data_IF_718797082936
#
_entry.id   IF_718797082936
#
_cell.length_a   1.000
_cell.length_b   1.000
_cell.length_c   1.000
_cell.angle_alpha   90.00
_cell.angle_beta   90.00
_cell.angle_gamma   90.00
#
_symmetry.space_group_name_H-M   'P 1'
#
loop_
_entity.id
_entity.type
_entity.pdbx_description
1 polymer ?
#
# COMPACT_ATOMS: atom_id res chain seq x y z
N UNK A 1 30.45 -4.80 -12.32
CA UNK A 1 30.16 -5.68 -11.36
C UNK A 1 28.58 -5.59 -10.77
N UNK A 2 28.11 -6.49 -11.10
CA UNK A 2 26.53 -6.72 -11.46
C UNK A 2 25.98 -6.54 -9.43
N UNK A 3 24.91 -5.54 -9.24
CA UNK A 3 24.16 -5.03 -8.65
C UNK A 3 22.96 -5.82 -8.28
N UNK A 4 22.97 -6.33 -6.79
CA UNK A 4 21.17 -7.04 -6.90
C UNK A 4 20.41 -5.49 -5.85
N UNK A 5 19.22 -5.42 -5.94
CA UNK A 5 18.39 -4.20 -5.87
C UNK A 5 17.03 -5.33 -5.37
N UNK A 6 16.39 -5.30 -3.78
CA UNK A 6 15.10 -6.32 -3.89
C UNK A 6 14.16 -4.87 -3.27
N UNK A 7 12.92 -4.78 -3.27
CA UNK A 7 11.79 -4.22 -3.12
C UNK A 7 10.83 -5.88 -2.06
N UNK A 8 10.08 -5.01 -1.67
CA UNK A 8 8.86 -5.89 -1.38
C UNK A 8 7.26 -4.93 -1.62
N UNK A 9 6.50 -5.86 -1.12
CA UNK A 9 5.29 -5.03 -1.83
C UNK A 9 4.23 -6.23 -1.32
N UNK A 10 2.67 -5.72 -0.36
CA UNK A 10 1.98 -6.74 0.62
C UNK A 10 0.93 -6.53 -0.14
N UNK A 11 -0.58 -7.43 -0.31
CA UNK A 11 -1.10 -7.37 -0.77
C UNK A 11 -2.57 -6.38 -0.23
N UNK A 12 -3.65 -6.49 -0.24
CA UNK A 12 -4.41 -5.38 0.14
C UNK A 12 -5.30 -5.48 1.23
N UNK A 13 -5.01 -6.74 1.39
CA UNK A 13 -5.43 -7.15 3.22
C UNK A 13 -4.23 -7.28 4.35
N UNK A 14 -2.96 -7.46 3.95
CA UNK A 14 -2.07 -7.11 4.79
C UNK A 14 -2.17 -5.73 6.14
N UNK A 15 -2.48 -6.42 7.23
CA UNK A 15 -2.98 -5.21 8.37
C UNK A 15 -2.87 -3.71 8.34
N UNK A 16 -1.46 -3.48 8.08
CA UNK A 16 -1.11 -2.15 7.49
C UNK A 16 -1.94 -1.27 5.91
N UNK A 17 -1.98 -2.51 5.02
CA UNK A 17 -2.81 -1.65 4.23
C UNK A 17 -4.02 -2.20 4.02
N UNK A 18 -4.64 -2.54 5.06
CA UNK A 18 -6.20 -2.79 5.31
C UNK A 18 -6.69 -1.05 5.89
N UNK A 19 -5.22 -0.44 6.97
CA UNK A 19 -5.85 0.81 7.64
C UNK A 19 -5.51 1.44 6.31
N UNK A 20 -5.00 1.76 5.35
CA UNK A 20 -4.72 2.32 4.63
C UNK A 20 -5.72 2.74 3.77
N UNK A 21 -6.37 1.16 3.34
CA UNK A 21 -7.58 1.39 2.37
C UNK A 21 -8.95 2.03 3.49
N UNK A 22 -9.29 1.56 4.67
CA UNK A 22 -10.14 2.24 5.66
C UNK A 22 -9.79 4.03 5.85
N UNK A 23 -8.85 4.27 5.88
CA UNK A 23 -8.40 5.69 6.13
C UNK A 23 -8.74 6.42 4.82
N UNK A 24 -8.04 6.07 3.54
CA UNK A 24 -8.43 6.38 2.28
C UNK A 24 -10.18 6.37 2.08
N UNK A 25 -10.77 5.06 2.53
CA UNK A 25 -12.45 5.17 1.65
C UNK A 25 -13.14 6.27 2.44
N UNK A 26 -12.69 6.63 3.94
CA UNK A 26 -13.26 7.48 5.02
C UNK A 26 -12.85 8.89 4.43
N UNK A 27 -11.47 9.05 3.42
CA UNK A 27 -11.14 10.16 2.62
C UNK A 27 -12.06 10.69 1.98
N UNK A 28 -12.89 9.30 0.61
CA UNK A 28 -12.95 9.29 -0.33
C UNK A 28 -14.61 9.80 -0.02
N UNK A 29 -15.09 9.55 0.58
CA UNK A 29 -16.70 9.65 1.58
C UNK A 29 -16.71 10.96 1.84
N UNK A 30 -15.67 11.63 2.65
CA UNK A 30 -15.43 12.99 3.05
C UNK A 30 -15.81 14.18 1.88
N UNK A 31 -14.37 13.89 0.84
CA UNK A 31 -14.63 14.51 -0.41
C UNK A 31 -15.90 14.42 -1.19
N UNK A 32 -16.48 13.38 -1.55
CA UNK A 32 -17.55 13.02 -1.91
C UNK A 32 -18.71 14.12 -1.72
N UNK A 33 -18.56 14.04 -0.29
CA UNK A 33 -19.81 14.85 0.60
C UNK A 33 -19.07 16.59 0.56
N UNK A 34 -18.04 16.75 0.33
CA UNK A 34 -17.63 18.25 0.40
C UNK A 34 -15.98 18.54 -0.25
N UNK A 35 -15.89 18.33 -1.15
CA UNK A 35 -14.27 18.70 -2.44
C UNK A 35 -13.64 19.48 -1.39
N UNK A 36 -13.96 20.13 -0.36
CA UNK A 36 -13.12 21.03 0.13
C UNK A 36 -12.76 20.58 1.51
N UNK A 37 -12.91 19.28 1.91
CA UNK A 37 -13.14 18.44 3.43
C UNK A 37 -11.84 18.75 3.88
N UNK A 38 -11.68 18.90 5.11
CA UNK A 38 -10.28 18.42 5.93
C UNK A 38 -9.82 17.66 6.36
N UNK A 39 -9.42 16.52 5.89
CA UNK A 39 -9.10 15.28 6.59
C UNK A 39 -7.77 14.83 6.98
N UNK A 40 -7.78 14.03 8.39
CA UNK A 40 -6.77 13.87 8.46
C UNK A 40 -7.06 12.68 9.58
N UNK A 41 -7.31 11.05 9.00
CA UNK A 41 -7.64 10.03 9.70
C UNK A 41 -6.97 8.92 9.73
N UNK A 42 -6.38 8.33 10.54
CA UNK A 42 -5.73 7.31 11.15
C UNK A 42 -6.41 6.11 11.44
N UNK A 43 -6.09 4.84 10.72
CA UNK A 43 -6.51 3.60 11.60
C UNK A 43 -5.73 3.02 12.00
N UNK A 44 -6.11 1.88 13.22
CA UNK A 44 -5.48 0.85 13.66
C UNK A 44 -6.37 -0.35 13.73
N UNK A 45 -5.66 -1.68 13.46
CA UNK A 45 -6.57 -2.87 13.62
C UNK A 45 -5.52 -3.92 14.23
N UNK A 46 -6.23 -4.68 14.92
CA UNK A 46 -5.87 -6.23 15.62
C UNK A 46 -7.09 -6.96 15.83
N UNK A 47 -6.52 -8.17 15.61
CA UNK A 47 -7.79 -9.23 15.82
C UNK A 47 -7.07 -10.24 17.14
N UNK A 48 -7.98 -10.72 18.02
CA UNK A 48 -7.77 -11.53 18.65
C UNK A 48 -8.43 -13.26 18.48
N UNK A 49 -8.25 -14.14 18.72
CA UNK A 49 -9.14 -15.11 18.87
C UNK A 49 -10.73 -15.22 18.30
N UNK A 50 -11.42 -14.53 19.43
CA UNK A 50 -12.65 -14.36 19.37
C UNK A 50 -12.82 -13.01 19.25
N UNK A 51 -12.62 -11.90 18.85
CA UNK A 51 -12.94 -10.42 19.21
C UNK A 51 -11.70 -9.77 18.05
N UNK A 52 -11.77 -8.57 17.64
CA UNK A 52 -11.36 -7.16 16.80
C UNK A 52 -11.57 -6.05 16.95
N UNK A 53 -10.69 -5.60 16.89
CA UNK A 53 -10.42 -3.98 17.15
C UNK A 53 -10.23 -3.35 15.89
N UNK A 54 -11.05 -2.01 15.64
CA UNK A 54 -10.92 -1.50 14.91
C UNK A 54 -10.72 0.26 15.26
N UNK A 55 -9.47 1.09 15.50
CA UNK A 55 -9.71 2.57 15.82
C UNK A 55 -9.10 3.00 14.94
N UNK A 56 -10.26 4.24 14.72
CA UNK A 56 -10.56 5.45 13.86
C UNK A 56 -10.00 6.71 15.02
N UNK A 57 -8.64 7.45 14.34
CA UNK A 57 -8.87 8.54 15.08
C UNK A 57 -7.85 9.58 14.06
N UNK A 58 -8.54 11.29 14.64
CA UNK A 58 -7.72 11.81 13.72
C UNK A 58 -8.86 13.13 13.58
N UNK A 59 -8.98 13.84 12.80
CA UNK A 59 -9.69 15.13 12.23
C UNK A 59 -10.52 15.21 11.16
N UNK A 60 -11.84 15.66 10.97
CA UNK A 60 -12.66 15.89 9.94
C UNK A 60 -12.97 17.22 10.15
N UNK A 61 -12.86 17.80 9.36
CA UNK A 61 -13.57 19.18 9.11
C UNK A 61 -14.68 19.04 7.53
N UNK A 62 -15.97 19.10 8.07
CA UNK A 62 -16.64 19.01 6.89
C UNK A 62 -17.26 20.30 6.76
N UNK A 63 -18.57 20.70 5.59
CA UNK A 63 -19.16 21.74 5.87
C UNK A 63 -20.40 21.43 6.42
N UNK A 64 -20.97 22.39 6.89
CA UNK A 64 -22.45 22.49 8.06
C UNK A 64 -23.57 21.23 7.34
N UNK A 65 -23.74 20.62 8.18
CA UNK A 65 -25.10 19.59 7.67
C UNK A 65 -24.86 18.41 7.14
N UNK A 66 -23.39 17.72 7.20
CA UNK A 66 -22.69 16.72 6.55
C UNK A 66 -22.36 15.74 7.93
N UNK A 67 -22.90 14.61 7.80
CA UNK A 67 -22.61 13.84 8.63
C UNK A 67 -21.98 12.21 8.08
N UNK A 68 -21.22 11.51 8.37
CA UNK A 68 -20.61 10.35 7.78
C UNK A 68 -20.95 9.00 9.28
N UNK A 69 -20.99 7.95 8.65
CA UNK A 69 -20.77 7.28 9.75
C UNK A 69 -19.44 6.57 9.70
N UNK A 70 -18.48 6.78 10.15
CA UNK A 70 -17.29 6.44 10.12
C UNK A 70 -17.10 4.79 10.56
N UNK A 71 -17.90 3.92 11.31
CA UNK A 71 -18.46 2.96 11.71
C UNK A 71 -18.67 2.15 10.48
N UNK A 72 -19.60 2.41 9.46
CA UNK A 72 -19.83 2.01 8.53
C UNK A 72 -18.93 1.66 7.65
N UNK A 73 -18.30 2.73 7.26
CA UNK A 73 -17.46 2.90 6.25
C UNK A 73 -16.06 1.87 6.74
N UNK A 74 -15.67 1.75 8.02
CA UNK A 74 -14.19 1.18 8.48
C UNK A 74 -14.90 -0.42 7.56
N UNK A 75 -15.69 -0.68 8.14
CA UNK A 75 -16.46 -2.26 8.41
C UNK A 75 -16.76 -3.03 7.02
N UNK A 76 -17.75 -1.70 6.14
CA UNK A 76 -17.70 -1.95 4.51
C UNK A 76 -16.01 -2.08 4.01
N UNK A 77 -15.37 -1.29 4.63
CA UNK A 77 -14.25 -1.59 3.33
C UNK A 77 -13.40 -2.80 3.93
N UNK A 78 -13.27 -3.26 5.26
CA UNK A 78 -12.70 -4.29 5.80
C UNK A 78 -13.28 -5.53 5.21
N UNK A 79 -14.57 -5.92 5.09
CA UNK A 79 -15.55 -6.55 4.48
C UNK A 79 -15.36 -6.62 3.02
N UNK A 80 -15.12 -5.59 2.37
CA UNK A 80 -14.64 -5.68 0.71
C UNK A 80 -13.08 -5.95 0.49
N UNK A 81 -12.37 -6.19 1.56
CA UNK A 81 -10.94 -6.72 1.06
C UNK A 81 -11.00 -8.07 1.44
N UNK A 82 -11.55 -8.90 2.24
CA UNK A 82 -12.19 -10.23 2.69
C UNK A 82 -12.34 -10.49 3.89
N UNK A 83 -12.21 -9.83 4.72
CA UNK A 83 -12.11 -9.84 6.35
C UNK A 83 -13.83 -9.52 6.69
N UNK A 84 -14.49 -10.87 6.02
CA UNK A 84 -15.90 -11.03 6.74
C UNK A 84 -16.08 -12.63 7.19
N UNK A 85 -14.90 -13.26 8.23
CA UNK A 85 -15.00 -14.43 8.93
C UNK A 85 -13.88 -13.99 9.81
N UNK A 86 -13.96 -14.95 11.42
CA UNK A 86 -12.93 -14.81 12.19
C UNK A 86 -11.78 -15.49 11.92
N UNK A 87 -12.28 -16.86 11.05
CA UNK A 87 -10.68 -17.49 10.67
C UNK A 87 -9.99 -17.01 9.60
N UNK A 88 -10.05 -16.28 8.86
CA UNK A 88 -9.59 -15.38 8.40
C UNK A 88 -8.47 -14.11 9.02
N UNK A 89 -9.10 -13.52 10.19
CA UNK A 89 -8.13 -12.78 11.03
C UNK A 89 -8.99 -11.71 11.73
N UNK A 90 -10.17 -11.48 11.07
CA UNK A 90 -11.21 -10.64 11.44
C UNK A 90 -12.37 -10.56 10.89
N UNK A 91 -13.16 -10.65 11.91
CA UNK A 91 -14.53 -10.45 10.98
C UNK A 91 -15.23 -9.33 11.02
N UNK A 92 -15.23 -8.57 10.13
CA UNK A 92 -15.62 -6.40 10.13
C UNK A 92 -17.05 -6.63 10.17
N UNK A 93 -18.11 -7.98 9.76
CA UNK A 93 -19.51 -7.68 9.73
C UNK A 93 -20.37 -8.35 11.28
N UNK A 94 -19.72 -9.12 12.01
CA UNK A 94 -19.95 -9.28 12.99
C UNK A 94 -19.73 -8.69 14.63
N UNK A 95 -21.00 -8.48 15.28
CA UNK A 95 -20.38 -8.06 16.68
C UNK A 95 -18.86 -8.19 17.44
N UNK A 96 -18.33 -9.13 16.93
CA UNK A 96 -16.69 -9.86 17.22
C UNK A 96 -15.89 -8.39 17.37
N UNK A 97 -16.40 -7.69 15.91
CA UNK A 97 -15.65 -6.52 15.82
C UNK A 97 -16.27 -5.31 16.28
N UNK A 98 -15.26 -5.35 17.76
CA UNK A 98 -15.18 -3.22 17.92
C UNK A 98 -14.80 -2.27 17.14
N UNK A 99 -15.64 -0.96 16.72
CA UNK A 99 -15.01 0.20 16.66
C UNK A 99 -15.47 1.61 17.00
N UNK A 100 -13.62 1.57 17.54
CA UNK A 100 -13.46 2.95 18.32
C UNK A 100 -13.51 4.06 17.68
N UNK A 101 -14.37 5.16 17.43
CA UNK A 101 -14.14 6.14 16.70
C UNK A 101 -13.62 7.28 17.78
N UNK A 102 -12.57 7.84 17.56
CA UNK A 102 -12.00 9.18 17.78
C UNK A 102 -11.44 10.35 17.14
N UNK A 103 -12.76 10.84 16.36
CA UNK A 103 -12.43 11.49 14.93
C UNK A 103 -13.11 13.37 15.66
N UNK A 104 -11.96 13.80 15.75
CA UNK A 104 -12.66 15.32 16.35
C UNK A 104 -12.60 16.25 15.14
N UNK A 105 -13.00 17.62 15.99
CA UNK A 105 -12.39 18.69 14.38
C UNK A 105 -11.43 19.13 14.74
N UNK A 106 -11.15 19.39 13.71
CA UNK A 106 -9.28 19.98 13.38
C UNK A 106 -9.19 21.71 14.21
N UNK A 107 -8.28 21.33 15.20
CA UNK A 107 -7.93 22.47 16.10
C UNK A 107 -8.23 23.88 14.88
N UNK A 108 -8.90 25.31 15.88
CA UNK A 108 -8.54 26.51 15.16
C UNK A 108 -7.50 26.85 14.71
N UNK A 109 -6.01 26.42 15.48
CA UNK A 109 -4.97 26.96 15.41
C UNK A 109 -4.57 26.65 14.21
N UNK A 110 -4.12 24.87 14.03
CA UNK A 110 -4.08 24.60 12.80
C UNK A 110 -4.85 25.18 11.57
N UNK A 111 -6.69 25.54 11.78
CA UNK A 111 -6.92 25.96 11.05
C UNK A 111 -6.19 27.30 10.24
N UNK A 112 -5.96 28.06 10.97
CA UNK A 112 -5.24 28.92 10.35
C UNK A 112 -3.93 29.29 9.70
N UNK A 113 -3.30 28.16 9.77
CA UNK A 113 -2.01 27.60 8.77
C UNK A 113 -2.70 27.30 7.25
N UNK A 114 -4.04 26.56 7.65
CA UNK A 114 -4.49 26.11 6.17
C UNK A 114 -5.57 26.94 5.34
N UNK A 115 -6.50 27.67 6.02
CA UNK A 115 -7.62 29.19 5.93
C UNK A 115 -6.32 29.71 4.95
N UNK A 116 -7.27 30.06 3.70
CA UNK A 116 -6.71 30.80 2.54
C UNK A 116 -7.14 32.35 3.48
N UNK A 117 -6.34 33.26 3.46
CA UNK A 117 -5.94 34.84 4.51
C UNK A 117 -6.15 34.83 5.81
N UNK A 118 -6.16 33.56 6.09
CA UNK A 118 -5.99 33.39 8.34
C UNK A 118 -4.96 33.45 8.36
N UNK A 119 -3.59 33.27 7.54
CA UNK A 119 -2.28 32.79 8.16
C UNK A 119 -1.61 34.12 8.00
N UNK A 120 -0.28 34.46 8.10
CA UNK A 120 0.76 35.48 7.79
C UNK A 120 0.50 35.87 5.92
N UNK A 121 0.71 34.27 5.40
CA UNK A 121 0.59 34.16 3.91
C UNK A 121 -1.00 34.45 3.56
N UNK A 122 -0.85 34.99 2.51
CA UNK A 122 -2.54 35.11 1.81
C UNK A 122 -3.10 33.57 1.07
N UNK A 123 -2.37 32.69 0.96
CA UNK A 123 -2.45 31.65 -0.01
C UNK A 123 -2.91 30.52 0.87
N UNK A 124 -3.20 29.34 0.90
CA UNK A 124 -3.77 28.45 1.59
C UNK A 124 -2.42 27.68 1.74
N UNK A 125 -1.90 27.03 2.92
CA UNK A 125 -0.81 26.60 4.00
C UNK A 125 -1.03 25.24 3.26
N UNK A 126 0.04 24.03 3.93
CA UNK A 126 0.02 22.93 4.26
C UNK A 126 -0.47 22.14 5.74
N UNK A 127 -0.48 23.12 6.39
CA UNK A 127 -0.60 22.43 7.97
C UNK A 127 0.28 22.30 8.89
N UNK A 128 1.51 21.52 7.98
CA UNK A 128 2.72 20.87 8.31
C UNK A 128 3.34 20.81 7.50
N UNK A 129 4.62 20.76 7.80
CA UNK A 129 5.96 20.78 6.68
C UNK A 129 5.72 19.35 6.03
N UNK A 130 6.66 19.52 5.39
CA UNK A 130 6.86 18.04 4.53
C UNK A 130 8.05 17.87 3.48
N UNK A 131 8.26 17.07 3.15
CA UNK A 131 9.75 16.67 1.92
C UNK A 131 9.19 15.84 0.90
N UNK A 132 8.82 16.02 0.27
CA UNK A 132 8.37 14.79 -1.07
C UNK A 132 9.90 14.13 -2.14
N UNK A 133 9.39 12.94 -2.71
CA UNK A 133 10.62 12.91 -3.18
C UNK A 133 9.81 12.21 -4.94
N UNK A 134 10.35 12.47 -6.07
CA UNK A 134 9.69 11.69 -6.95
C UNK A 134 10.71 10.85 -7.54
N UNK A 135 10.58 9.99 -8.81
CA UNK A 135 11.59 8.82 -9.12
C UNK A 135 11.14 8.62 -9.95
N UNK A 136 11.42 8.14 -11.50
CA UNK A 136 11.30 7.57 -12.29
C UNK A 136 12.89 7.01 -13.29
N UNK A 137 12.29 5.80 -13.87
CA UNK A 137 13.08 4.85 -14.41
C UNK A 137 12.62 4.33 -16.00
N UNK A 138 13.28 4.15 -17.25
CA UNK A 138 13.20 3.67 -18.22
C UNK A 138 13.14 2.30 -18.35
N UNK A 139 13.65 1.70 -17.70
CA UNK A 139 14.62 0.28 -17.37
C UNK A 139 13.65 -0.78 -17.42
N UNK A 140 11.95 -0.34 -17.38
CA UNK A 140 11.57 -1.31 -18.17
C UNK A 140 10.52 -1.35 -19.37
N UNK A 141 11.45 -0.19 -20.32
CA UNK A 141 11.30 -0.25 -21.67
C UNK A 141 11.61 -1.08 -22.03
N UNK A 142 10.99 -1.78 -23.36
CA UNK A 142 11.69 -2.79 -24.16
C UNK A 142 11.28 -4.35 -23.30
N UNK A 143 10.83 -4.45 -22.39
CA UNK A 143 10.38 -5.96 -21.33
C UNK A 143 9.23 -5.58 -21.97
N UNK A 144 8.64 -7.16 -23.08
CA UNK A 144 7.02 -7.40 -22.78
C UNK A 144 5.94 -7.43 -21.99
N UNK A 145 5.11 -6.03 -21.81
CA UNK A 145 4.55 -6.26 -20.98
C UNK A 145 4.44 -5.14 -19.84
N UNK A 146 5.67 -4.65 -19.55
CA UNK A 146 6.10 -3.88 -18.64
C UNK A 146 6.58 -2.24 -18.92
N UNK A 147 6.49 -1.97 -20.35
CA UNK A 147 6.75 -0.64 -20.64
C UNK A 147 5.57 0.28 -20.05
N UNK A 148 6.07 1.67 -20.28
CA UNK A 148 5.67 2.68 -19.68
C UNK A 148 5.75 2.89 -18.36
N UNK A 149 5.40 2.17 -17.72
CA UNK A 149 5.38 1.98 -16.10
C UNK A 149 6.78 3.00 -15.29
N UNK A 150 7.18 3.23 -16.10
CA UNK A 150 8.23 4.32 -15.29
C UNK A 150 9.01 4.11 -13.66
N UNK A 151 8.46 2.90 -13.34
CA UNK A 151 8.58 2.41 -12.25
C UNK A 151 10.23 1.68 -11.74
N UNK A 152 10.64 1.67 -10.67
CA UNK A 152 12.09 0.98 -10.46
C UNK A 152 11.60 -0.85 -10.55
N UNK A 153 12.08 -1.75 -11.27
CA UNK A 153 11.97 -2.92 -11.15
C UNK A 153 11.18 -3.48 -10.48
N UNK A 154 12.19 -3.90 -9.11
CA UNK A 154 11.68 -4.60 -8.10
C UNK A 154 10.41 -4.06 -7.57
N UNK A 155 10.12 -3.16 -7.29
CA UNK A 155 8.65 -2.56 -6.66
C UNK A 155 7.38 -3.10 -7.57
N UNK A 156 7.55 -2.40 -8.76
CA UNK A 156 7.27 -2.94 -9.87
C UNK A 156 6.37 -4.40 -9.99
N UNK A 157 7.47 -5.24 -10.24
CA UNK A 157 7.05 -6.63 -10.19
C UNK A 157 6.49 -7.30 -8.69
N UNK A 158 7.08 -6.87 -7.76
CA UNK A 158 6.41 -7.02 -6.35
C UNK A 158 4.67 -6.22 -6.31
N UNK A 159 4.22 -5.46 -6.60
CA UNK A 159 3.08 -5.00 -6.68
C UNK A 159 2.34 -5.86 -7.84
N UNK A 160 3.12 -6.17 -8.97
CA UNK A 160 1.96 -6.99 -10.37
C UNK A 160 1.79 -8.08 -9.13
N UNK A 161 2.67 -9.27 -8.56
CA UNK A 161 2.39 -9.55 -7.86
C UNK A 161 1.47 -10.09 -6.85
N UNK A 162 1.83 -9.25 -5.83
CA UNK A 162 0.15 -8.79 -4.66
C UNK A 162 -1.04 -8.69 -5.45
N UNK A 163 -1.18 -7.69 -6.46
CA UNK A 163 -1.94 -7.54 -7.10
C UNK A 163 -2.83 -9.18 -7.38
N UNK A 164 -2.10 -9.62 -8.66
CA UNK A 164 -2.26 -11.01 -9.01
C UNK A 164 -2.75 -11.80 -7.83
N UNK A 165 -1.75 -12.05 -6.50
CA UNK A 165 -3.03 -13.11 -5.87
C UNK A 165 -4.10 -11.85 -5.02
N UNK A 166 -4.44 -11.23 -4.94
CA UNK A 166 -5.27 -10.28 -4.41
C UNK A 166 -6.61 -10.58 -5.24
N UNK A 167 -6.30 -10.51 -6.54
CA UNK A 167 -6.98 -11.05 -7.61
C UNK A 167 -7.89 -12.28 -8.13
N UNK A 168 -6.71 -13.09 -7.19
CA UNK A 168 -6.97 -14.59 -8.01
C UNK A 168 -8.11 -15.21 -6.69
N UNK A 169 -7.54 -14.79 -5.44
CA UNK A 169 -8.36 -14.71 -3.84
C UNK A 169 -10.03 -14.35 -4.14
N UNK A 170 -10.22 -12.70 -4.87
CA UNK A 170 -11.59 -12.17 -5.09
C UNK A 170 -12.61 -13.02 -5.96
N UNK A 171 -11.54 -13.08 -7.26
CA UNK A 171 -12.32 -13.35 -8.22
C UNK A 171 -13.27 -14.97 -8.00
N UNK A 172 -12.56 -15.95 -7.02
CA UNK A 172 -12.56 -17.32 -7.17
C UNK A 172 -11.69 -18.07 -7.83
N UNK A 173 -11.17 -17.00 -8.66
CA UNK A 173 -9.52 -18.64 -9.89
C UNK A 173 -8.76 -19.20 -8.56
N UNK A 174 -8.71 -18.61 -7.60
CA UNK A 174 -8.08 -19.48 -6.28
C UNK A 174 -8.85 -19.18 -5.02
N UNK A 175 -9.88 -19.59 -4.89
CA UNK A 175 -10.85 -20.27 -4.00
C UNK A 175 -10.10 -20.29 -2.51
N UNK A 176 -8.64 -20.88 -1.83
CA UNK A 176 -8.14 -21.16 -1.39
C UNK A 176 -7.54 -19.86 -0.58
N UNK A 177 -7.44 -18.52 -1.56
CA UNK A 177 -5.76 -17.94 -1.36
C UNK A 177 -7.58 -16.79 0.04
N UNK A 178 -6.22 -16.53 0.66
CA UNK A 178 -7.10 -15.48 1.90
C UNK A 178 -6.13 -13.85 2.01
N UNK A 179 -6.81 -13.13 2.43
CA UNK A 179 -6.27 -11.51 2.23
C UNK A 179 -5.30 -11.07 2.17
N UNK A 180 -4.51 -11.74 3.47
CA UNK A 180 -3.50 -11.46 3.52
C UNK A 180 -2.30 -11.83 2.98
N UNK A 181 -0.97 -11.34 2.31
CA UNK A 181 0.37 -11.96 1.41
C UNK A 181 1.00 -10.68 1.66
N UNK A 182 2.63 -11.19 0.88
CA UNK A 182 3.19 -10.33 0.34
C UNK A 182 4.18 -11.23 -0.48
N UNK A 183 4.98 -10.14 -1.28
CA UNK A 183 5.98 -10.57 -1.97
C UNK A 183 7.54 -9.36 -1.88
N UNK A 184 8.47 -9.99 -2.38
CA UNK A 184 9.72 -9.55 -2.35
C UNK A 184 10.12 -10.12 -3.73
N UNK A 185 10.77 -9.01 -4.32
CA UNK A 185 11.70 -9.93 -5.68
C UNK A 185 13.25 -8.86 -5.68
N UNK A 186 13.83 -9.30 -5.83
CA UNK A 186 15.45 -9.02 -6.06
C UNK A 186 15.87 -9.03 -7.18
N UNK A 187 16.26 -8.38 -7.92
CA UNK A 187 16.38 -8.13 -9.45
C UNK A 187 17.95 -7.90 -9.77
N UNK A 188 18.74 -8.59 -10.16
CA UNK A 188 20.10 -8.24 -10.78
C UNK A 188 20.45 -6.74 -12.05
N UNK A 189 21.09 -6.30 -11.60
CA UNK A 189 21.73 -5.21 -12.32
C UNK A 189 22.60 -4.88 -13.37
N UNK A 190 22.79 -5.07 -14.23
CA UNK A 190 24.51 -4.73 -14.60
C UNK A 190 24.35 -3.37 -15.55
N UNK A 191 25.58 -2.56 -15.34
CA UNK A 191 25.09 -1.39 -16.30
C UNK A 191 23.86 -0.26 -16.11
N UNK A 192 23.65 -0.43 -14.82
CA UNK A 192 22.38 0.32 -14.45
C UNK A 192 21.02 -0.44 -15.30
N UNK A 193 20.75 -1.89 -15.92
CA UNK A 193 19.96 -2.67 -16.79
C UNK A 193 19.26 -3.73 -15.69
N UNK A 194 18.27 -4.01 -15.23
CA UNK A 194 17.90 -5.15 -14.65
C UNK A 194 18.26 -6.21 -16.26
N UNK A 195 19.01 -7.03 -15.54
CA UNK A 195 19.02 -8.43 -16.45
C UNK A 195 18.33 -9.86 -16.02
N UNK A 196 17.63 -9.97 -14.71
CA UNK A 196 16.92 -11.22 -14.01
C UNK A 196 16.83 -10.94 -13.12
N UNK A 197 15.75 -11.90 -12.62
CA UNK A 197 15.42 -12.17 -10.60
C UNK A 197 16.32 -13.53 -10.35
N UNK A 198 17.04 -12.54 -9.32
CA UNK A 198 17.75 -13.55 -8.44
C UNK A 198 17.34 -14.49 -7.51
N UNK A 199 16.31 -13.53 -6.76
CA UNK A 199 15.60 -14.31 -6.09
C UNK A 199 13.90 -13.82 -5.90
N UNK A 200 12.83 -14.61 -5.88
CA UNK A 200 11.42 -13.87 -5.63
C UNK A 200 10.87 -14.98 -4.97
N UNK A 201 10.25 -14.44 -3.24
CA UNK A 201 9.20 -14.72 -2.79
C UNK A 201 8.15 -14.23 -2.16
N UNK A 202 6.99 -14.81 -2.10
CA UNK A 202 5.77 -15.06 -1.73
C UNK A 202 5.10 -15.65 -0.32
N UNK A 203 4.49 -15.08 0.32
CA UNK A 203 4.06 -15.42 1.55
C UNK A 203 2.29 -15.30 1.15
N UNK A 204 2.24 -16.16 1.38
CA UNK A 204 0.40 -15.92 0.78
C UNK A 204 -0.51 -16.72 1.69
N UNK A 205 -1.61 -16.08 2.41
CA UNK A 205 -2.30 -16.35 3.43
C UNK A 205 -3.64 -17.85 2.23
N UNK A 206 -3.51 -18.82 3.45
CA UNK A 206 -4.53 -19.96 2.79
C UNK A 206 -5.36 -20.64 3.49
N UNK A 207 -6.54 -21.32 3.30
CA UNK A 207 -7.09 -22.09 4.09
C UNK A 207 -6.75 -23.60 4.58
N UNK A 208 -6.91 -24.11 5.24
CA UNK A 208 -6.65 -25.31 6.27
C UNK A 208 -6.86 -26.75 4.93
N UNK A 209 -5.83 -26.74 4.04
CA UNK A 209 -5.99 -27.77 3.14
C UNK A 209 -5.75 -28.95 3.39
N UNK A 210 -4.67 -28.99 4.12
CA UNK A 210 -3.98 -30.09 4.75
C UNK A 210 -5.38 -30.66 5.06
N UNK A 211 -6.16 -30.18 5.89
CA UNK A 211 -7.58 -31.07 6.75
C UNK A 211 -8.07 -31.29 6.15
N UNK A 212 -8.30 -30.30 4.88
CA UNK A 212 -9.75 -30.17 3.84
C UNK A 212 -9.38 -31.43 2.82
N UNK A 213 -8.30 -31.55 2.54
CA UNK A 213 -7.76 -31.98 0.60
C UNK A 213 -7.17 -33.43 1.01
N UNK A 214 -5.72 -33.13 2.20
CA UNK A 214 -5.14 -34.24 2.19
C UNK A 214 -5.09 -35.11 3.20
N UNK A 215 -5.57 -34.98 3.84
CA UNK A 215 -5.83 -36.07 5.08
C UNK A 215 -4.88 -35.37 6.16
N UNK A 216 -4.39 -34.62 6.54
CA UNK A 216 -3.79 -33.95 7.24
C UNK A 216 -1.87 -33.99 6.90
N UNK A 217 -2.03 -34.10 6.08
CA UNK A 217 -0.32 -33.92 5.12
C UNK A 217 -0.04 -32.37 5.06
N UNK A 218 0.35 -32.12 5.21
CA UNK A 218 1.18 -30.68 5.63
C UNK A 218 2.23 -30.15 4.09
N UNK A 219 3.11 -31.15 4.26
CA UNK A 219 3.99 -31.48 3.10
C UNK A 219 3.57 -31.49 1.68
N UNK A 220 2.18 -32.45 1.57
CA UNK A 220 1.46 -32.60 0.56
C UNK A 220 1.03 -31.17 -0.04
N UNK A 221 -0.12 -30.49 1.48
CA UNK A 221 -0.89 -29.15 1.18
C UNK A 221 0.48 -28.19 0.33
N UNK A 222 1.67 -28.06 0.93
CA UNK A 222 2.86 -27.07 0.77
C UNK A 222 3.34 -27.15 -0.44
N UNK A 223 3.69 -28.26 -1.14
CA UNK A 223 3.52 -28.44 -2.95
C UNK A 223 2.46 -27.75 -3.16
N UNK A 224 1.47 -28.39 -3.13
CA UNK A 224 0.24 -28.11 -4.01
C UNK A 224 0.25 -26.57 -4.04
N UNK A 225 0.29 -25.90 -2.88
CA UNK A 225 0.51 -24.63 -2.71
C UNK A 225 1.35 -23.91 -3.39
N UNK A 226 2.54 -24.23 -3.35
CA UNK A 226 4.12 -23.64 -4.03
C UNK A 226 4.09 -24.13 -5.87
N UNK A 227 2.98 -24.93 -6.05
CA UNK A 227 2.56 -25.62 -7.89
C UNK A 227 1.58 -24.71 -8.17
N UNK A 228 0.58 -24.62 -7.57
CA UNK A 228 -0.36 -23.55 -7.90
C UNK A 228 -0.09 -22.17 -8.17
N UNK A 229 0.60 -21.74 -6.55
CA UNK A 229 1.50 -20.55 -6.89
C UNK A 229 2.39 -19.88 -8.27
N UNK A 230 3.21 -20.83 -8.19
CA UNK A 230 4.33 -20.83 -9.28
C UNK A 230 3.62 -20.53 -10.78
N UNK A 231 2.56 -21.66 -11.07
CA UNK A 231 1.93 -21.79 -12.43
C UNK A 231 0.61 -20.71 -12.77
N UNK A 232 -0.04 -20.00 -11.44
CA UNK A 232 -0.99 -19.72 -11.83
C UNK A 232 -0.74 -17.98 -11.02
N UNK A 233 0.00 -17.83 -10.66
CA UNK A 233 0.08 -16.31 -10.54
C UNK A 233 1.74 -16.17 -10.98
N UNK A 234 2.86 -16.69 -10.41
CA UNK A 234 3.94 -16.01 -10.40
C UNK A 234 4.58 -15.98 -12.11
N UNK A 235 4.20 -17.26 -13.29
CA UNK A 235 4.52 -17.41 -14.35
C UNK A 235 3.42 -16.23 -15.11
N UNK A 236 2.35 -16.28 -15.42
CA UNK A 236 2.04 -15.16 -15.54
C UNK A 236 2.18 -13.87 -15.66
N UNK A 237 2.80 -13.85 -13.98
CA UNK A 237 3.12 -12.44 -13.62
C UNK A 237 4.63 -11.52 -14.41
N UNK A 238 5.37 -12.42 -14.49
CA UNK A 238 7.12 -12.14 -14.51
C UNK A 238 7.03 -12.36 -16.03
N UNK A 239 7.61 -11.56 -16.91
CA UNK A 239 7.98 -12.13 -17.49
C UNK A 239 9.20 -13.15 -17.90
N UNK A 240 9.27 -14.14 -19.17
CA UNK A 240 9.91 -15.19 -18.95
C UNK A 240 11.08 -14.96 -18.99
N UNK A 241 11.73 -14.07 -19.75
CA UNK A 241 13.17 -13.31 -19.97
C UNK A 241 13.57 -13.06 -18.44
N UNK A 242 12.94 -12.82 -17.01
CA UNK A 242 13.28 -12.30 -16.21
C UNK A 242 13.81 -13.03 -15.48
N UNK A 243 13.40 -14.68 -15.49
CA UNK A 243 13.91 -15.81 -15.18
C UNK A 243 14.98 -16.27 -15.41
N UNK A 244 15.75 -17.12 -15.01
CA UNK A 244 17.43 -17.55 -15.52
C UNK A 244 17.41 -19.16 -14.38
N UNK A 245 18.58 -19.74 -14.59
CA UNK A 245 18.85 -20.84 -14.13
C UNK A 245 19.05 -20.84 -12.73
N UNK A 246 19.38 -19.90 -12.16
CA UNK A 246 20.05 -19.54 -11.22
C UNK A 246 18.80 -18.47 -9.92
N UNK A 247 17.79 -18.31 -10.55
CA UNK A 247 16.51 -17.74 -10.00
C UNK A 247 15.85 -18.21 -8.99
N UNK A 248 16.27 -18.23 -7.63
CA UNK A 248 15.50 -18.80 -6.40
C UNK A 248 14.00 -18.39 -6.32
N UNK A 249 13.13 -19.50 -6.24
CA UNK A 249 11.46 -19.04 -6.22
C UNK A 249 11.31 -19.80 -4.94
N UNK A 250 10.74 -19.21 -3.71
CA UNK A 250 10.04 -19.10 -2.41
C UNK A 250 8.78 -19.37 -2.03
N UNK A 251 7.74 -19.91 -1.76
CA UNK A 251 6.28 -19.89 -1.44
C UNK A 251 6.05 -20.05 0.13
N UNK A 252 5.54 -19.31 0.57
CA UNK A 252 5.23 -19.49 1.79
C UNK A 252 6.65 -20.85 2.93
N UNK A 253 7.59 -20.34 2.25
CA UNK A 253 8.88 -20.60 3.14
C UNK A 253 9.12 -21.04 4.34
N UNK A 254 8.50 -20.41 5.38
CA UNK A 254 8.33 -20.61 7.10
C UNK A 254 7.55 -21.45 6.98
N UNK A 255 6.70 -22.17 5.98
CA UNK A 255 5.17 -23.21 6.30
C UNK A 255 4.26 -22.66 5.87
N UNK A 256 3.32 -23.60 6.76
CA UNK A 256 1.88 -23.15 6.96
C UNK A 256 1.54 -21.78 7.19
N UNK A 257 0.46 -20.87 6.51
CA UNK A 257 0.42 -19.06 6.56
C UNK A 257 -1.12 -19.95 6.47
N UNK A 258 -2.02 -20.31 7.33
CA UNK A 258 -3.37 -20.16 8.02
C UNK A 258 -4.05 -18.88 8.29
N UNK A 259 -3.54 -18.60 9.90
CA UNK A 259 -3.26 -17.50 10.26
C UNK A 259 -2.59 -16.31 9.78
N UNK A 260 -4.04 -15.16 9.45
CA UNK A 260 -2.93 -14.22 8.68
C UNK A 260 -3.58 -12.96 9.21
N UNK A 261 -3.73 -11.87 8.81
CA UNK A 261 -4.35 -10.55 9.34
C UNK A 261 -3.94 -9.86 10.10
N UNK A 262 -5.39 -9.02 10.82
CA UNK A 262 -5.14 -8.50 11.98
C UNK A 262 -5.12 -9.44 13.15
N UNK A 263 -5.31 -10.80 12.83
CA UNK A 263 -5.48 -11.50 14.27
C UNK A 263 -3.86 -12.10 14.03
N UNK A 264 -2.93 -12.04 13.44
CA UNK A 264 -1.47 -12.29 13.42
C UNK A 264 -0.86 -11.08 13.59
N UNK A 265 -1.06 -10.00 12.91
CA UNK A 265 -0.23 -8.82 13.05
C UNK A 265 -0.99 -7.28 13.31
N UNK A 266 -0.74 -6.45 13.97
CA UNK A 266 -1.52 -5.35 14.17
C UNK A 266 -1.29 -4.50 12.88
N UNK A 267 -2.54 -4.10 12.53
CA UNK A 267 -2.40 -3.17 11.29
C UNK A 267 -2.28 -1.07 11.84
N UNK A 268 -1.36 -0.11 10.76
CA UNK A 268 -1.61 1.15 10.94
C UNK A 268 -1.44 1.58 10.03
N UNK A 269 -2.25 3.00 9.93
CA UNK A 269 -2.15 3.75 8.25
C UNK A 269 -0.59 4.36 8.14
N UNK A 270 -0.26 4.43 7.16
CA UNK A 270 1.39 4.82 6.71
C UNK A 270 2.46 4.17 7.31
N UNK A 271 2.32 2.57 7.43
CA UNK A 271 3.65 2.12 7.66
C UNK A 271 3.92 1.17 6.97
N UNK A 272 3.20 1.16 5.06
CA UNK A 272 3.78 0.90 4.35
C UNK A 272 4.31 2.12 3.29
N UNK A 273 4.96 3.10 3.18
CA UNK A 273 5.38 3.71 3.10
C UNK A 273 6.19 4.12 1.96
N UNK A 274 7.23 2.81 1.98
CA UNK A 274 8.39 2.55 1.34
C UNK A 274 7.38 1.86 -0.17
N UNK A 275 6.39 0.59 0.25
CA UNK A 275 5.55 -0.04 -0.53
C UNK A 275 4.60 1.30 -1.63
N UNK A 276 4.45 2.12 -0.75
CA UNK A 276 3.44 3.46 -1.50
C UNK A 276 4.24 3.74 -2.25
N UNK A 277 5.67 4.05 -2.53
CA UNK A 277 6.58 5.03 -3.05
C UNK A 277 7.58 3.87 -4.01
N UNK A 278 8.78 4.12 -3.97
CA UNK A 278 9.91 3.25 -5.07
C UNK A 278 10.49 2.37 -5.08
N UNK A 279 10.06 1.71 -3.35
CA UNK A 279 10.65 0.01 -3.10
C UNK A 279 12.08 0.49 -2.56
N UNK A 280 12.39 1.56 -2.24
CA UNK A 280 13.68 1.76 -1.22
C UNK A 280 14.81 2.26 -2.20
N UNK A 281 14.50 2.58 -3.40
CA UNK A 281 15.33 2.91 -4.29
C UNK A 281 15.33 4.34 -4.54
N UNK A 282 14.11 5.09 -4.59
CA UNK A 282 14.27 6.22 -4.47
C UNK A 282 14.21 6.35 -3.08
N UNK A 283 14.59 7.94 -3.09
CA UNK A 283 14.28 8.23 -0.90
C UNK A 283 13.10 8.53 -0.74
N UNK A 284 12.94 8.56 0.20
CA UNK A 284 10.79 8.76 0.96
C UNK A 284 11.17 9.50 2.30
N UNK A 285 10.21 11.27 2.38
CA UNK A 285 10.10 11.89 3.08
C UNK A 285 9.70 11.85 4.39
N UNK A 286 9.26 10.57 4.70
CA UNK A 286 8.98 9.57 5.72
C UNK A 286 7.00 9.94 6.11
N UNK A 287 5.82 10.89 5.72
CA UNK A 287 4.79 11.38 5.50
C UNK A 287 3.56 9.91 5.08
N UNK A 288 3.06 9.69 5.57
CA UNK A 288 2.11 8.49 5.18
C UNK A 288 1.15 9.70 3.67
N UNK A 289 0.58 8.87 2.47
CA UNK A 289 -0.46 8.83 2.12
C UNK A 289 -1.90 9.03 2.24
N UNK A 290 -2.19 8.38 3.07
CA UNK A 290 -3.75 7.31 2.99
C UNK A 290 -4.50 8.28 3.96
N UNK A 291 -5.06 8.57 3.90
CA UNK A 291 -6.54 9.14 4.61
C UNK A 291 -6.46 10.98 4.80
N UNK A 292 -5.62 11.41 4.03
CA UNK A 292 -5.01 12.74 4.59
C UNK A 292 -5.68 13.34 2.99
N UNK A 293 -6.55 14.88 3.20
CA UNK A 293 -6.73 15.79 2.49
C UNK A 293 -6.06 16.82 2.45
N UNK A 294 -6.30 17.64 1.43
CA UNK A 294 -6.26 19.26 1.34
C UNK A 294 -4.82 19.62 2.07
N UNK A 295 -4.71 19.13 3.18
CA UNK A 295 -3.26 20.34 3.80
C UNK A 295 -2.30 19.42 3.48
N UNK A 296 -2.33 17.71 3.29
CA UNK A 296 -1.35 16.82 2.72
C UNK A 296 -1.29 16.46 1.69
N UNK A 297 -2.50 16.80 0.58
CA UNK A 297 -1.77 15.64 -0.45
C UNK A 297 -2.15 17.00 -1.62
N UNK A 298 -2.73 17.68 -1.61
CA UNK A 298 -2.49 18.87 -2.75
C UNK A 298 -1.32 20.12 -2.16
N UNK A 299 -1.13 20.17 -1.03
CA UNK A 299 -0.44 21.09 -0.70
C UNK A 299 1.39 20.72 0.06
N UNK A 300 1.44 19.35 -0.45
CA UNK A 300 2.65 18.39 -0.18
C UNK A 300 3.99 18.69 -0.20
N UNK A 301 3.93 18.95 -2.02
CA UNK A 301 4.81 19.72 -3.16
C UNK A 301 4.83 21.25 -3.50
N UNK A 302 5.20 21.62 -2.19
CA UNK A 302 5.05 23.26 -2.18
C UNK A 302 6.40 23.33 -3.52
N UNK A 303 6.07 23.30 -4.63
CA UNK A 303 7.13 24.00 -5.48
C UNK A 303 6.93 25.06 -5.03
N UNK A 304 7.90 26.07 -4.66
CA UNK A 304 7.77 27.85 -5.74
C UNK A 304 7.55 27.66 -7.13
N UNK A 305 7.21 29.06 -7.41
CA UNK A 305 7.05 29.43 -9.05
C UNK A 305 8.46 29.45 -9.64
N UNK A 306 9.52 29.06 -9.01
CA UNK A 306 10.69 28.73 -9.88
C UNK A 306 10.52 27.59 -10.00
N UNK A 307 10.89 26.86 -9.09
CA UNK A 307 10.41 24.95 -9.58
C UNK A 307 9.28 23.99 -10.08
N UNK A 308 8.31 25.26 -10.67
CA UNK A 308 7.14 25.10 -11.35
C UNK A 308 7.90 25.37 -12.61
N UNK A 309 8.12 26.58 -12.75
CA UNK A 309 8.62 27.05 -14.26
C UNK A 309 9.49 25.75 -14.96
N UNK A 310 10.79 25.24 -13.67
CA UNK A 310 11.42 24.43 -14.05
C UNK A 310 11.56 23.42 -14.65
N UNK A 311 10.52 22.50 -14.05
CA UNK A 311 9.63 21.06 -14.41
C UNK A 311 8.95 21.24 -15.80
N UNK A 312 8.11 22.11 -15.83
CA UNK A 312 7.31 22.76 -17.28
C UNK A 312 8.56 23.28 -18.52
N UNK A 313 9.94 23.72 -18.24
CA UNK A 313 10.55 24.31 -19.31
C UNK A 313 11.75 23.20 -19.31
N UNK A 314 11.89 22.06 -18.50
CA UNK A 314 13.42 21.14 -18.63
C UNK A 314 14.42 22.15 -18.68
N UNK A 315 14.86 23.26 -18.39
CA UNK A 315 15.57 24.03 -18.39
C UNK A 315 16.70 24.39 -17.31
N UNK A 316 18.07 24.55 -17.27
CA UNK A 316 18.80 24.88 -16.07
C UNK A 316 18.80 26.44 -15.91
N UNK A 317 17.93 26.75 -14.29
CA UNK A 317 18.09 27.88 -13.91
C UNK A 317 19.60 28.72 -14.08
N UNK A 318 19.23 30.14 -14.67
CA UNK A 318 20.13 31.07 -14.97
C UNK A 318 20.78 31.42 -13.82
N UNK A 319 21.31 31.28 -12.72
CA UNK A 319 22.03 32.38 -11.98
C UNK A 319 21.06 32.69 -10.57
N UNK A 320 22.12 32.30 -9.46
CA UNK A 320 21.13 32.10 -8.47
C UNK A 320 21.19 31.06 -7.46
N UNK A 321 22.19 30.74 -6.54
CA UNK A 321 22.37 29.96 -5.68
C UNK A 321 21.71 29.54 -4.41
N UNK A 322 21.01 28.47 -4.94
CA UNK A 322 20.44 27.82 -3.73
C UNK A 322 20.16 26.02 -3.89
N UNK A 323 20.48 25.57 -3.51
CA UNK A 323 20.70 23.98 -3.17
C UNK A 323 19.60 23.34 -3.64
N UNK A 324 19.91 22.61 -5.00
CA UNK A 324 19.37 21.81 -5.82
C UNK A 324 19.99 20.45 -5.63
N UNK A 325 18.80 19.64 -5.42
CA UNK A 325 19.05 18.24 -5.09
C UNK A 325 18.49 17.80 -6.54
N UNK A 326 19.59 17.31 -7.47
CA UNK A 326 19.51 16.79 -8.60
C UNK A 326 18.55 15.49 -8.54
#
# INVERSE_FOLDING_TARGET
MGRVLTSESVSAGHPDKLCDAISDSILDACIELDPFARVAVESMVKGMADESTIVLAGEVTLNEGHELDFEEIARKTAIRIGYDDQSVGMDASGDSCNVITLIGRQSPEIAQGVNIGAGKDKGQGAGDQGIMFGFASNESEGIEGLEGSYMPMPIMLSHRLTDAITRAGRSGAIPWIRPDGKSQVSVLYENRRPVGITSLIMAVQHDDLASERFGGDTLEEHRFIESEIMEKIIRPTIPEMMFNDGTKVVVNGTGRFILGGPYADAGLTGRKIIVDTYGGIGCHGGGAFSGKAVSYTHLRAHETPEQRVWRLRGGKKKGGGGGGGG
#
